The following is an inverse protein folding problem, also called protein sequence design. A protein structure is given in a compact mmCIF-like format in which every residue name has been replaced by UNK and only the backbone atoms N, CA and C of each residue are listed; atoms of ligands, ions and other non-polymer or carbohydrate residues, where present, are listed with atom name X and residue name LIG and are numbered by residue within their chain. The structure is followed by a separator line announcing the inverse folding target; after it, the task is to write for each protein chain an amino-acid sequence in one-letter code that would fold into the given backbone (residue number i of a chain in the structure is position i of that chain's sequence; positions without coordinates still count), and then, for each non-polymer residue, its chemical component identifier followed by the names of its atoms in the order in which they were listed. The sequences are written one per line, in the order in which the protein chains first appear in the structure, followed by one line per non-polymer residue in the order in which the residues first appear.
data_IF_905650748912
#
_entry.id   IF_905650748912
#
_cell.length_a   1.000
_cell.length_b   1.000
_cell.length_c   1.000
_cell.angle_alpha   90.00
_cell.angle_beta   90.00
_cell.angle_gamma   90.00
#
_symmetry.space_group_name_H-M   'P 1'
#
loop_
_entity.id
_entity.type
_entity.pdbx_description
1 polymer ?
#
# COMPACT_ATOMS: atom_id res chain seq x y z
N UNK A 1 -22.54 7.31 -3.81
CA UNK A 1 -23.22 8.33 -3.78
C UNK A 1 -21.76 8.76 -3.36
N UNK A 2 -20.79 9.92 -3.96
CA UNK A 2 -19.27 10.30 -3.71
C UNK A 2 -20.21 11.00 -2.23
N UNK A 3 -19.43 11.16 -1.29
CA UNK A 3 -19.54 11.72 0.15
C UNK A 3 -18.35 12.99 -0.55
N UNK A 4 -18.91 14.05 0.54
CA UNK A 4 -17.49 15.44 0.14
C UNK A 4 -16.41 15.53 0.81
N UNK A 5 -16.20 13.86 1.57
CA UNK A 5 -15.28 14.40 1.96
C UNK A 5 -14.93 12.83 2.29
N UNK A 6 -13.42 12.57 2.25
CA UNK A 6 -12.62 10.89 2.62
C UNK A 6 -12.86 11.08 4.42
N UNK A 7 -13.55 10.58 5.05
CA UNK A 7 -12.79 10.26 6.24
C UNK A 7 -11.74 9.49 6.60
N UNK A 8 -10.64 10.48 7.11
CA UNK A 8 -9.42 9.84 7.49
C UNK A 8 -8.99 9.79 8.90
N UNK A 9 -8.15 8.50 9.08
CA UNK A 9 -7.48 8.51 10.74
C UNK A 9 -5.85 8.67 10.31
N UNK A 10 -5.46 10.25 10.81
CA UNK A 10 -4.46 10.82 10.72
C UNK A 10 -3.44 10.75 12.00
N UNK A 11 -2.35 9.66 12.25
CA UNK A 11 -0.88 9.75 13.13
C UNK A 11 -0.36 11.44 13.26
N UNK A 12 -0.95 12.33 13.40
CA UNK A 12 -0.35 13.23 13.30
C UNK A 12 0.44 13.47 14.21
N UNK A 13 0.47 13.23 15.63
CA UNK A 13 1.18 12.53 16.48
C UNK A 13 2.84 12.46 16.59
N UNK A 14 2.78 11.36 15.74
CA UNK A 14 3.93 10.44 14.62
C UNK A 14 4.49 11.47 13.41
N UNK A 15 4.32 12.67 13.31
CA UNK A 15 4.44 12.79 12.33
C UNK A 15 4.77 14.45 12.35
N UNK A 16 5.76 15.28 11.56
CA UNK A 16 6.53 16.08 11.97
C UNK A 16 5.46 17.45 11.49
N UNK A 17 5.84 18.53 12.35
CA UNK A 17 4.97 19.41 12.15
C UNK A 17 4.86 20.80 10.82
N UNK A 18 5.75 20.42 10.17
CA UNK A 18 5.97 20.76 9.07
C UNK A 18 4.72 20.24 8.10
N UNK A 19 5.01 18.90 8.40
CA UNK A 19 3.89 17.92 7.72
C UNK A 19 2.20 17.66 7.93
N UNK A 20 2.60 17.88 9.08
CA UNK A 20 0.79 18.16 9.67
C UNK A 20 0.46 19.51 8.59
N UNK A 21 1.30 20.43 9.18
CA UNK A 21 0.99 22.11 8.20
C UNK A 21 0.48 21.11 6.53
N UNK A 22 1.73 20.84 6.02
CA UNK A 22 1.23 20.94 4.41
C UNK A 22 0.72 19.86 4.52
N UNK A 23 0.14 18.57 4.86
CA UNK A 23 -0.96 17.50 4.73
C UNK A 23 -2.74 18.33 4.91
N UNK A 24 -2.93 19.31 6.10
CA UNK A 24 -4.10 19.50 6.36
C UNK A 24 -4.23 20.69 5.13
N UNK A 25 -3.47 21.65 4.33
CA UNK A 25 -3.66 22.63 3.71
C UNK A 25 -3.71 21.87 2.53
N UNK A 26 -3.17 21.08 2.42
CA UNK A 26 -2.99 20.20 0.67
C UNK A 26 -4.03 19.70 0.15
N UNK A 27 -4.28 18.71 1.54
CA UNK A 27 -5.61 17.69 1.42
C UNK A 27 -6.51 17.55 2.17
N UNK A 28 -6.81 18.33 2.97
CA UNK A 28 -8.15 18.48 3.51
C UNK A 28 -9.08 19.45 3.54
N UNK A 29 -10.64 19.22 3.89
CA UNK A 29 -11.15 20.14 3.38
C UNK A 29 -10.91 21.78 4.36
N UNK A 30 -11.67 22.57 4.09
CA UNK A 30 -11.89 23.79 4.50
C UNK A 30 -12.03 23.93 5.96
N UNK A 31 -12.63 23.24 6.43
CA UNK A 31 -12.57 23.59 8.07
C UNK A 31 -11.93 22.49 8.32
N UNK A 32 -11.33 21.60 8.07
CA UNK A 32 -10.18 20.75 8.68
C UNK A 32 -8.81 22.59 9.14
N UNK A 33 -8.39 23.38 7.48
CA UNK A 33 -7.93 24.36 7.36
C UNK A 33 -7.75 25.11 8.18
N UNK A 34 -9.40 26.01 8.54
CA UNK A 34 -9.66 26.96 9.75
C UNK A 34 -9.47 26.48 11.12
N UNK A 35 -9.32 24.98 11.35
CA UNK A 35 -8.70 24.38 12.76
C UNK A 35 -7.61 24.09 12.71
N UNK A 36 -6.69 24.20 11.78
CA UNK A 36 -5.17 24.31 11.96
C UNK A 36 -4.63 24.60 12.86
N UNK A 37 -5.19 25.77 13.43
CA UNK A 37 -3.76 26.35 14.75
C UNK A 37 -4.35 25.74 15.90
N UNK A 38 -5.73 25.01 16.14
CA UNK A 38 -5.99 24.34 17.38
C UNK A 38 -5.03 22.91 16.82
N UNK A 39 -5.41 22.40 15.82
CA UNK A 39 -4.87 20.96 15.60
C UNK A 39 -3.31 20.73 16.05
N UNK A 40 -2.52 22.10 15.31
CA UNK A 40 -0.92 22.56 16.16
C UNK A 40 -0.59 22.62 17.32
N UNK A 41 -1.63 22.97 18.01
CA UNK A 41 -1.86 23.37 19.54
C UNK A 41 -1.72 21.85 20.08
N UNK A 42 -2.85 21.20 19.72
CA UNK A 42 -2.81 19.62 20.69
C UNK A 42 -1.70 18.30 19.96
N UNK A 43 -0.92 18.79 18.98
CA UNK A 43 0.26 18.16 18.12
C UNK A 43 1.38 18.62 18.71
N UNK A 44 1.48 19.44 19.73
CA UNK A 44 2.44 19.42 21.10
C UNK A 44 2.35 18.37 21.64
N UNK A 45 1.73 18.27 22.50
CA UNK A 45 1.43 17.36 23.33
C UNK A 45 0.90 15.51 22.95
N UNK A 46 0.54 15.53 22.20
CA UNK A 46 0.67 13.90 21.22
C UNK A 46 1.70 13.85 20.56
N UNK A 47 3.18 14.70 20.30
CA UNK A 47 4.53 14.55 19.82
C UNK A 47 5.47 14.15 21.33
N UNK A 48 4.77 14.97 22.13
CA UNK A 48 5.57 14.84 22.96
C UNK A 48 5.18 13.34 24.20
N UNK A 49 4.15 12.77 23.86
CA UNK A 49 3.15 11.49 24.39
C UNK A 49 4.29 10.47 23.30
N UNK A 50 4.02 10.83 22.14
CA UNK A 50 4.62 9.40 21.12
C UNK A 50 6.19 9.69 21.79
N UNK A 51 7.28 11.01 21.89
CA UNK A 51 8.22 10.56 22.32
C UNK A 51 8.51 10.08 23.84
N UNK A 52 7.50 9.85 24.69
CA UNK A 52 7.61 9.15 26.29
C UNK A 52 7.72 7.60 25.28
N UNK A 53 6.70 7.52 24.60
CA UNK A 53 6.57 6.00 24.00
C UNK A 53 8.07 5.73 23.17
N UNK A 54 8.45 6.25 23.13
CA UNK A 54 9.52 5.62 21.99
C UNK A 54 10.54 5.39 22.99
N UNK A 55 10.77 6.42 24.19
CA UNK A 55 11.37 6.03 25.36
C UNK A 55 11.09 4.51 26.05
N UNK A 56 9.99 4.48 26.72
CA UNK A 56 9.40 3.50 27.16
C UNK A 56 9.10 1.90 26.51
N UNK A 57 8.56 2.36 24.90
CA UNK A 57 8.82 0.94 24.17
C UNK A 57 10.00 0.68 23.55
N UNK A 58 11.18 1.42 23.52
CA UNK A 58 12.21 0.52 22.76
C UNK A 58 12.63 -0.39 22.14
N UNK A 59 12.59 -0.92 21.13
CA UNK A 59 12.57 -2.11 20.92
C UNK A 59 11.49 -2.98 20.52
N UNK A 60 10.01 -2.57 20.79
CA UNK A 60 8.97 -2.78 20.41
C UNK A 60 8.73 -3.59 19.19
N UNK A 61 9.18 -3.20 18.07
CA UNK A 61 9.06 -4.13 16.80
C UNK A 61 9.62 -4.92 16.54
N UNK A 62 10.88 -4.86 17.36
CA UNK A 62 11.97 -6.39 17.27
C UNK A 62 11.28 -7.45 18.29
N UNK A 63 10.30 -7.51 18.97
CA UNK A 63 8.79 -8.25 19.66
C UNK A 63 8.04 -8.77 19.16
N UNK A 64 7.64 -8.26 18.18
CA UNK A 64 6.92 -8.81 16.93
C UNK A 64 6.73 -10.63 17.10
N UNK A 65 5.89 -11.35 17.21
CA UNK A 65 5.81 -12.39 16.89
C UNK A 65 5.17 -12.90 15.46
N UNK A 66 5.81 -13.69 14.75
CA UNK A 66 5.55 -14.72 13.86
C UNK A 66 5.31 -16.25 13.57
N UNK A 67 4.22 -16.26 14.06
CA UNK A 67 3.87 -17.57 13.86
C UNK A 67 3.65 -18.10 12.85
N UNK A 68 4.12 -19.91 12.72
CA UNK A 68 3.85 -20.68 11.79
C UNK A 68 2.55 -20.91 11.22
N UNK A 69 1.57 -21.42 9.86
CA UNK A 69 0.34 -21.01 9.82
C UNK A 69 0.27 -22.88 9.88
N UNK A 70 -1.29 -23.18 10.54
CA UNK A 70 -1.16 -24.57 10.48
C UNK A 70 -1.26 -25.46 9.39
N UNK A 71 -0.40 -26.57 9.44
CA UNK A 71 -0.51 -27.61 8.43
C UNK A 71 -1.34 -27.86 7.81
N UNK A 72 -2.58 -28.03 7.93
CA UNK A 72 -3.76 -27.57 7.01
C UNK A 72 -4.27 -27.03 6.28
N UNK A 73 -3.51 -25.86 5.91
CA UNK A 73 -3.59 -24.87 4.93
C UNK A 73 -2.32 -24.85 3.74
N UNK A 74 -1.25 -25.73 3.89
CA UNK A 74 -0.22 -25.61 3.49
C UNK A 74 -0.55 -26.06 1.94
N UNK A 75 -1.55 -26.60 1.57
CA UNK A 75 -1.68 -26.96 0.17
C UNK A 75 -2.38 -25.85 -0.11
N UNK A 76 -3.52 -25.28 0.27
CA UNK A 76 -3.85 -23.80 -0.30
C UNK A 76 -2.87 -22.79 0.09
N UNK A 77 -1.69 -22.66 0.57
CA UNK A 77 -0.99 -21.46 0.38
C UNK A 77 0.45 -21.94 -0.58
N UNK A 78 0.36 -23.29 -0.51
CA UNK A 78 1.42 -23.38 -2.17
C UNK A 78 0.41 -23.23 -3.33
N UNK A 79 -0.67 -23.32 -3.38
CA UNK A 79 -1.86 -23.03 -4.74
C UNK A 79 -1.66 -21.89 -4.95
N UNK A 80 -1.16 -20.80 -4.09
CA UNK A 80 -1.00 -19.32 -3.77
C UNK A 80 -0.01 -19.18 -4.26
N UNK A 81 1.46 -19.62 -4.04
CA UNK A 81 2.34 -19.30 -4.37
C UNK A 81 2.87 -19.60 -5.88
N UNK A 82 2.24 -20.89 -6.26
CA UNK A 82 1.97 -21.43 -7.53
C UNK A 82 1.59 -20.46 -8.65
N UNK A 83 0.80 -19.38 -8.52
CA UNK A 83 0.35 -18.43 -9.31
C UNK A 83 1.26 -17.70 -10.09
N UNK A 84 1.17 -16.95 -11.20
CA UNK A 84 1.89 -16.66 -12.00
C UNK A 84 2.31 -15.03 -11.48
N UNK A 85 0.96 -14.64 -10.94
CA UNK A 85 1.44 -13.20 -10.65
C UNK A 85 2.03 -13.35 -9.19
N UNK A 86 1.81 -14.31 -8.29
CA UNK A 86 2.55 -14.35 -6.68
C UNK A 86 4.33 -14.10 -7.42
N UNK A 87 4.39 -15.52 -8.13
CA UNK A 87 6.09 -15.31 -8.35
C UNK A 87 6.69 -13.96 -8.94
N UNK A 88 5.70 -13.81 -10.05
CA UNK A 88 6.15 -12.17 -10.91
C UNK A 88 6.37 -11.16 -9.82
N UNK A 89 5.70 -11.06 -8.77
CA UNK A 89 5.40 -10.16 -7.93
C UNK A 89 6.94 -10.25 -6.58
N UNK A 90 7.18 -11.58 -6.26
CA UNK A 90 7.97 -11.93 -5.01
C UNK A 90 8.84 -12.50 -5.82
N UNK A 91 9.65 -12.61 -6.47
CA UNK A 91 10.81 -13.32 -7.21
C UNK A 91 11.97 -12.92 -6.79
N UNK A 92 11.99 -11.65 -5.96
CA UNK A 92 13.43 -10.86 -5.79
C UNK A 92 14.22 -11.16 -4.67
N UNK A 93 13.17 -11.69 -3.65
CA UNK A 93 13.59 -12.12 -2.02
C UNK A 93 12.88 -13.48 -1.92
N UNK A 94 13.55 -14.26 -0.52
CA UNK A 94 12.69 -15.67 -0.73
C UNK A 94 11.45 -14.90 0.35
N UNK A 95 10.58 -15.85 0.00
CA UNK A 95 9.55 -15.43 0.97
C UNK A 95 9.17 -16.83 1.71
N UNK A 96 7.92 -16.71 2.50
CA UNK A 96 7.44 -17.63 3.17
C UNK A 96 5.84 -16.67 3.87
N UNK A 97 4.98 -17.60 3.94
CA UNK A 97 3.75 -16.98 4.39
C UNK A 97 3.79 -17.43 6.13
N UNK A 98 3.12 -16.37 7.28
CA UNK A 98 3.19 -16.33 8.59
C UNK A 98 1.59 -15.51 8.90
N UNK A 99 1.44 -16.31 10.05
CA UNK A 99 0.16 -15.79 10.81
C UNK A 99 1.01 -14.47 11.86
N UNK A 100 1.03 -13.21 11.86
CA UNK A 100 1.65 -12.11 11.94
C UNK A 100 0.62 -11.64 13.02
N UNK A 101 1.66 -10.97 14.31
CA UNK A 101 0.95 -10.52 15.31
C UNK A 101 0.85 -8.84 14.71
N UNK A 102 -0.63 -8.10 14.72
CA UNK A 102 -0.78 -7.04 13.92
C UNK A 102 -0.58 -5.80 14.93
N UNK A 103 -0.47 -5.50 16.08
CA UNK A 103 -0.17 -4.59 16.78
C UNK A 103 1.06 -4.01 16.65
N UNK A 104 1.90 -4.75 16.15
CA UNK A 104 3.75 -4.58 15.97
C UNK A 104 4.28 -4.48 14.68
N UNK A 105 3.22 -4.71 13.66
CA UNK A 105 3.88 -4.53 12.32
C UNK A 105 3.93 -2.68 12.34
N UNK A 106 5.26 -2.43 12.24
CA UNK A 106 5.83 -1.32 11.40
C UNK A 106 5.05 -0.74 10.14
N UNK A 107 4.28 0.35 10.25
CA UNK A 107 3.52 0.75 9.66
C UNK A 107 3.93 2.55 8.93
N UNK A 108 4.41 1.81 7.78
CA UNK A 108 4.93 2.82 6.75
C UNK A 108 3.57 3.98 6.42
N UNK A 109 2.22 3.66 6.21
CA UNK A 109 1.20 4.16 5.32
C UNK A 109 0.58 5.92 6.74
N UNK A 110 0.31 6.54 6.20
CA UNK A 110 0.04 7.87 7.07
C UNK A 110 -1.33 8.09 7.41
N UNK A 111 -2.69 7.36 6.54
CA UNK A 111 -3.63 8.02 6.49
C UNK A 111 -4.31 6.31 6.48
N UNK A 112 -5.37 5.77 7.49
CA UNK A 112 -6.52 5.30 7.29
C UNK A 112 -7.96 5.85 6.98
N UNK A 113 -8.33 5.31 5.46
CA UNK A 113 -9.29 5.51 5.22
C UNK A 113 -10.40 4.68 5.76
N UNK A 114 -11.44 5.70 6.70
CA UNK A 114 -12.07 4.65 7.64
C UNK A 114 -13.77 4.27 6.99
N UNK A 115 -14.38 4.89 5.80
CA UNK A 115 -15.15 4.68 4.89
C UNK A 115 -14.83 2.74 4.09
N UNK A 116 -13.19 2.81 3.70
CA UNK A 116 -13.04 2.05 3.04
C UNK A 116 -12.62 0.84 3.70
N UNK A 117 -12.52 1.22 5.26
CA UNK A 117 -12.03 0.00 6.32
C UNK A 117 -13.71 -0.62 6.87
N UNK A 118 -14.92 0.20 6.71
CA UNK A 118 -16.04 -0.47 6.90
C UNK A 118 -16.48 -1.07 6.12
N UNK A 119 -16.23 -1.15 4.77
CA UNK A 119 -16.26 -1.61 3.21
C UNK A 119 -15.58 -2.96 3.53
N UNK A 120 -14.40 -3.19 3.95
CA UNK A 120 -13.81 -4.18 4.40
C UNK A 120 -14.15 -4.77 5.43
N UNK A 121 -14.69 -4.54 6.54
CA UNK A 121 -15.02 -5.34 7.87
C UNK A 121 -16.45 -6.10 6.97
N UNK A 122 -17.05 -5.47 6.50
CA UNK A 122 -18.15 -5.89 6.18
C UNK A 122 -18.27 -7.60 5.16
N UNK A 123 -16.83 -7.32 4.40
CA UNK A 123 -16.53 -8.66 3.82
C UNK A 123 -16.22 -9.77 4.27
N UNK A 124 -16.19 -9.62 5.59
CA UNK A 124 -15.98 -10.66 7.08
C UNK A 124 -16.71 -10.56 7.37
N UNK A 125 -17.36 -12.47 8.11
CA UNK A 125 -17.72 -12.73 8.79
C UNK A 125 -17.68 -12.12 10.33
N UNK A 126 -18.09 -12.31 11.13
CA UNK A 126 -17.92 -11.34 12.53
C UNK A 126 -16.94 -12.20 13.63
N UNK A 127 -17.10 -13.32 13.02
CA UNK A 127 -15.89 -14.30 13.55
C UNK A 127 -15.15 -14.98 12.94
N UNK A 128 -14.34 -14.38 12.20
CA UNK A 128 -13.66 -14.74 11.25
C UNK A 128 -12.55 -16.20 11.36
N UNK A 129 -12.71 -17.15 10.63
CA UNK A 129 -12.12 -18.46 10.55
C UNK A 129 -10.24 -17.83 9.67
N UNK A 130 -9.67 -19.01 9.96
CA UNK A 130 -8.57 -18.53 9.10
C UNK A 130 -8.47 -18.83 7.72
N UNK A 131 -10.12 -19.92 7.68
CA UNK A 131 -10.39 -19.81 5.68
C UNK A 131 -10.71 -18.19 5.00
N UNK A 132 -11.29 -17.70 6.14
CA UNK A 132 -11.55 -16.32 5.93
C UNK A 132 -10.61 -15.23 5.96
N UNK A 133 -9.60 -15.20 6.89
CA UNK A 133 -8.45 -14.55 6.63
C UNK A 133 -7.47 -14.90 6.01
N UNK A 134 -7.43 -16.31 5.27
CA UNK A 134 -6.46 -16.75 3.57
C UNK A 134 -7.13 -15.82 2.91
N UNK A 135 -8.91 -16.09 2.46
CA UNK A 135 -9.01 -15.11 1.57
C UNK A 135 -9.30 -13.87 1.77
N UNK A 136 -8.88 -13.45 2.97
CA UNK A 136 -9.23 -11.80 3.04
C UNK A 136 -7.61 -11.43 2.66
N UNK A 137 -6.88 -11.67 3.05
CA UNK A 137 -5.37 -11.37 3.10
C UNK A 137 -4.29 -11.84 2.02
N UNK A 138 -4.57 -12.62 1.66
CA UNK A 138 -3.64 -13.64 0.63
C UNK A 138 -4.18 -13.86 -0.93
N UNK A 139 -5.58 -13.64 -1.14
CA UNK A 139 -6.51 -13.97 -2.17
C UNK A 139 -6.38 -12.62 -3.63
N UNK A 140 -6.29 -13.15 -4.81
CA UNK A 140 -6.35 -11.88 -5.16
C UNK A 140 -8.10 -11.77 -5.38
N UNK A 141 -8.22 -10.29 -5.08
CA UNK A 141 -9.08 -9.75 -5.29
C UNK A 141 -9.52 -8.69 -6.82
N UNK A 142 -11.12 -9.20 -7.21
CA UNK A 142 -10.53 -8.47 -8.79
C UNK A 142 -11.51 -6.66 -8.16
N UNK A 143 -10.65 -6.08 -9.19
CA UNK A 143 -10.40 -5.04 -9.27
C UNK A 143 -11.35 -4.70 -10.66
N UNK A 144 -12.27 -3.26 -10.08
CA UNK A 144 -13.15 -2.91 -10.89
C UNK A 144 -12.03 -2.09 -12.03
N UNK A 145 -12.88 -2.66 -13.57
CA UNK A 145 -11.91 -1.79 -14.55
C UNK A 145 -11.77 -0.37 -14.51
N UNK A 146 -10.38 -0.13 -14.65
CA UNK A 146 -10.14 1.60 -14.85
C UNK A 146 -11.18 2.08 -16.16
N UNK A 147 -11.48 3.45 -15.88
CA UNK A 147 -12.38 4.51 -16.83
C UNK A 147 -11.11 4.58 -17.71
N UNK A 148 -11.72 4.62 -19.19
CA UNK A 148 -10.25 4.68 -20.42
C UNK A 148 -10.89 5.92 -20.82
N UNK A 149 -10.29 7.64 -21.49
CA UNK A 149 -10.11 8.28 -22.14
C UNK A 149 -9.16 8.70 -22.98
N UNK A 150 -9.81 8.79 -24.01
CA UNK A 150 -8.45 9.32 -25.48
C UNK A 150 -8.60 10.69 -25.26
N UNK A 151 -7.62 11.19 -25.01
CA UNK A 151 -7.48 12.57 -25.04
C UNK A 151 -6.49 13.39 -26.14
N UNK A 152 -5.79 12.44 -26.65
CA UNK A 152 -5.15 12.90 -28.24
C UNK A 152 -4.76 11.85 -28.87
N UNK A 153 -4.77 11.76 -29.90
CA UNK A 153 -4.47 10.39 -30.96
C UNK A 153 -2.61 9.60 -30.59
N UNK A 154 -2.19 10.23 -29.63
CA UNK A 154 -1.30 9.29 -29.21
C UNK A 154 -1.15 9.27 -27.69
N UNK A 155 -2.66 9.70 -27.03
CA UNK A 155 -2.81 9.92 -25.35
C UNK A 155 -3.73 9.39 -24.84
N UNK A 156 -3.40 8.48 -24.24
CA UNK A 156 -4.79 7.67 -23.07
C UNK A 156 -4.52 8.47 -21.71
N UNK A 157 -5.69 8.45 -21.52
CA UNK A 157 -5.94 8.70 -19.54
C UNK A 157 -6.70 7.23 -18.92
N UNK A 158 -6.04 7.27 -18.12
CA UNK A 158 -6.97 5.81 -17.37
C UNK A 158 -7.36 6.32 -15.93
N UNK A 159 -8.18 5.94 -15.27
CA UNK A 159 -8.60 6.89 -14.16
C UNK A 159 -9.33 5.42 -13.83
N UNK A 160 -8.86 5.57 -11.78
CA UNK A 160 -9.64 4.09 -10.90
C UNK A 160 -9.68 5.21 -9.68
N UNK A 161 -10.62 4.56 -8.51
CA UNK A 161 -10.62 5.23 -7.51
C UNK A 161 -9.87 4.03 -6.19
N UNK A 162 -9.42 3.35 -6.59
CA UNK A 162 -8.62 2.10 -6.24
C UNK A 162 -7.25 3.07 -6.37
N UNK A 163 -6.62 3.79 -4.95
CA UNK A 163 -5.19 4.53 -5.00
C UNK A 163 -4.15 3.79 -5.45
N UNK A 164 -4.42 1.75 -5.41
CA UNK A 164 -2.92 0.94 -6.17
C UNK A 164 -2.66 0.87 -7.73
N UNK A 165 -3.22 1.98 -8.42
CA UNK A 165 -3.74 1.73 -9.67
C UNK A 165 -2.56 3.25 -10.10
N UNK A 166 -1.60 2.03 -11.11
CA UNK A 166 -0.32 2.45 -11.53
C UNK A 166 -0.04 1.95 -12.93
N UNK A 167 0.57 2.63 -13.23
CA UNK A 167 1.81 2.08 -14.38
C UNK A 167 2.90 0.64 -14.14
N UNK A 168 2.20 -0.01 -14.77
CA UNK A 168 3.02 -1.10 -14.61
C UNK A 168 4.49 -1.45 -15.33
N UNK A 169 4.48 -0.74 -16.34
CA UNK A 169 5.63 -0.43 -17.49
C UNK A 169 5.49 -0.32 -18.52
N UNK A 170 6.47 -0.31 -19.27
CA UNK A 170 6.36 -0.24 -21.18
C UNK A 170 7.66 -1.35 -21.80
N UNK A 171 7.17 -2.53 -22.64
CA UNK A 171 8.45 -3.14 -23.06
C UNK A 171 7.77 -3.38 -24.68
N UNK A 172 8.66 -4.18 -25.36
CA UNK A 172 8.60 -4.45 -26.61
C UNK A 172 8.22 -5.98 -26.76
N UNK A 173 7.09 -6.48 -27.47
CA UNK A 173 6.84 -7.85 -27.54
C UNK A 173 7.06 -8.14 -29.17
N UNK A 174 7.17 -9.39 -29.45
CA UNK A 174 6.90 -9.96 -30.50
C UNK A 174 5.64 -10.08 -31.31
N UNK A 175 5.34 -9.88 -32.37
CA UNK A 175 4.08 -9.79 -33.02
C UNK A 175 3.06 -11.24 -33.05
N UNK A 176 1.66 -10.67 -32.83
CA UNK A 176 1.18 -11.59 -32.54
C UNK A 176 -0.38 -10.81 -34.09
N UNK A 177 -0.96 -12.17 -34.37
CA UNK A 177 -1.34 -11.98 -35.40
C UNK A 177 -2.91 -10.95 -35.33
N UNK A 178 -2.73 -10.69 -34.16
CA UNK A 178 -4.10 -9.35 -33.67
C UNK A 178 -3.20 -8.62 -34.38
N UNK A 179 -1.73 -8.12 -33.52
CA UNK A 179 -1.23 -6.62 -33.79
C UNK A 179 -0.73 -6.38 -35.43
N UNK A 180 -0.50 -7.25 -36.36
CA UNK A 180 -0.73 -7.44 -37.63
C UNK A 180 -2.00 -7.17 -38.14
N UNK A 181 -3.11 -7.52 -38.10
CA UNK A 181 -4.58 -7.10 -38.08
C UNK A 181 -4.76 -5.64 -37.62
N UNK A 182 -3.97 -5.36 -36.69
CA UNK A 182 -4.42 -4.16 -36.02
C UNK A 182 -3.89 -2.66 -36.77
N UNK A 183 -2.73 -3.06 -37.49
CA UNK A 183 -2.08 -1.97 -37.92
C UNK A 183 -2.39 -1.77 -39.55
N UNK A 184 -2.71 0.23 -39.29
CA UNK A 184 -3.18 0.62 -40.50
C UNK A 184 -2.15 0.87 -41.92
N UNK A 185 -0.97 0.04 -41.96
CA UNK A 185 -0.16 -0.10 -43.30
C UNK A 185 0.75 -0.84 -43.43
N UNK A 186 1.75 -0.84 -43.78
CA UNK A 186 3.42 -1.14 -43.99
C UNK A 186 3.29 -2.79 -43.09
N UNK A 187 4.41 -3.24 -43.04
CA UNK A 187 4.80 -4.25 -42.21
C UNK A 187 5.00 -4.31 -41.14
N UNK A 188 4.84 -4.33 -39.81
CA UNK A 188 4.66 -3.76 -38.35
C UNK A 188 6.39 -5.27 -38.14
N UNK A 189 7.46 -4.51 -37.41
CA UNK A 189 8.54 -5.64 -37.16
C UNK A 189 8.49 -5.63 -35.89
N UNK A 190 8.03 -5.10 -34.55
CA UNK A 190 7.51 -5.20 -33.47
C UNK A 190 6.04 -4.28 -32.82
N UNK A 191 5.98 -4.62 -32.03
CA UNK A 191 4.37 -4.16 -31.09
C UNK A 191 5.40 -3.39 -29.98
N UNK A 192 5.12 -2.46 -29.29
CA UNK A 192 5.70 -1.77 -28.12
C UNK A 192 4.37 -1.88 -27.52
N UNK A 193 4.20 -2.41 -25.88
CA UNK A 193 2.57 -2.77 -25.07
C UNK A 193 3.26 -1.48 -23.85
N UNK A 194 2.48 -0.39 -23.48
CA UNK A 194 2.08 0.02 -22.13
C UNK A 194 1.23 -0.66 -21.12
N UNK A 195 1.33 -1.14 -20.18
CA UNK A 195 0.47 -1.43 -19.23
C UNK A 195 0.09 -0.95 -17.95
N UNK A 196 -1.03 -0.61 -17.63
CA UNK A 196 -1.79 0.27 -16.88
C UNK A 196 -2.91 -0.94 -15.61
N UNK A 197 -2.51 -0.75 -14.65
CA UNK A 197 -3.17 -1.98 -13.78
C UNK A 197 -2.94 -1.39 -12.28
N UNK A 198 -3.15 -2.33 -11.39
CA UNK A 198 -2.79 -2.87 -9.69
C UNK A 198 -1.65 -3.66 -9.58
N UNK A 199 -0.82 -2.86 -8.15
CA UNK A 199 -0.03 -4.22 -7.54
C UNK A 199 -1.30 -5.33 -7.82
N UNK A 200 -0.18 -5.75 -6.63
CA UNK A 200 -1.02 -6.72 -5.75
C UNK A 200 -1.70 -7.03 -4.47
N UNK A 201 -2.87 -7.56 -4.72
CA UNK A 201 -3.81 -7.04 -3.42
C UNK A 201 -3.26 -8.32 -2.26
N UNK A 202 -2.22 -8.62 -2.01
CA UNK A 202 -1.65 -9.83 -1.57
C UNK A 202 -1.29 -8.92 -0.20
N UNK A 203 -1.27 -8.61 1.07
CA UNK A 203 -0.85 -8.36 2.33
C UNK A 203 0.83 -9.14 2.29
N UNK A 204 1.55 -8.43 2.46
CA UNK A 204 2.99 -8.82 2.89
C UNK A 204 3.34 -7.68 3.89
N UNK A 205 4.78 -8.22 4.34
CA UNK A 205 5.47 -6.98 5.30
C UNK A 205 7.65 -8.18 4.62
N UNK A 206 7.85 -6.64 4.80
CA UNK A 206 9.45 -6.93 4.84
C UNK A 206 9.68 -7.44 5.86
N UNK A 207 10.80 -8.53 6.15
CA UNK A 207 11.41 -8.83 7.09
C UNK A 207 12.91 -8.70 7.31
N UNK A 208 13.21 -8.14 8.51
CA UNK A 208 14.45 -7.61 8.30
C UNK A 208 14.97 -7.15 9.65
N UNK A 209 15.59 -8.23 9.90
CA UNK A 209 16.25 -8.72 11.22
C UNK A 209 14.66 -9.16 12.26
N UNK A 210 14.57 -9.11 13.48
CA UNK A 210 13.52 -9.06 13.78
C UNK A 210 12.29 -8.08 13.84
N UNK A 211 12.08 -7.34 13.11
CA UNK A 211 11.24 -6.32 12.62
C UNK A 211 10.63 -7.14 11.56
N UNK A 212 9.20 -6.20 11.40
CA UNK A 212 8.25 -6.72 10.13
C UNK A 212 7.74 -5.45 9.87
N UNK A 213 8.36 -4.79 8.89
CA UNK A 213 7.27 -3.81 8.15
C UNK A 213 6.09 -4.52 6.99
N UNK A 214 4.97 -3.38 7.45
CA UNK A 214 3.87 -3.45 6.66
C UNK A 214 4.25 -2.90 5.10
N UNK A 215 4.44 -3.95 4.04
CA UNK A 215 4.78 -3.37 2.75
C UNK A 215 3.47 -2.93 2.03
N UNK A 216 2.27 -3.84 2.40
CA UNK A 216 0.93 -3.54 1.71
C UNK A 216 0.04 -4.33 2.35
N UNK A 217 -1.56 -4.08 2.49
CA UNK A 217 -2.19 -4.65 3.44
C UNK A 217 -2.99 -3.80 4.18
N UNK A 218 -2.32 -2.36 4.53
CA UNK A 218 -2.28 -1.67 5.88
C UNK A 218 -4.02 -1.37 5.98
N UNK A 219 -4.82 -1.15 5.01
CA UNK A 219 -6.21 -0.94 6.13
C UNK A 219 -6.97 -2.20 6.25
N UNK A 220 -6.70 -2.97 5.38
CA UNK A 220 -7.14 -4.83 5.63
C UNK A 220 -6.12 -5.46 7.94
N UNK A 221 -5.22 -4.99 7.45
CA UNK A 221 -4.47 -5.01 9.06
C UNK A 221 -5.28 -4.13 10.22
N UNK A 222 -5.49 -2.61 9.95
CA UNK A 222 -6.63 -1.83 10.73
C UNK A 222 -7.66 -2.59 10.90
N UNK A 223 -8.35 -3.08 9.85
CA UNK A 223 -9.76 -3.01 10.25
C UNK A 223 -9.53 -4.71 11.12
N UNK A 224 -8.83 -5.74 10.61
CA UNK A 224 -8.79 -6.93 11.74
C UNK A 224 -8.46 -6.33 13.03
N UNK A 225 -7.64 -5.62 13.31
CA UNK A 225 -7.11 -5.01 14.28
C UNK A 225 -8.46 -3.93 15.44
N UNK A 226 -9.17 -3.73 14.40
CA UNK A 226 -10.98 -2.69 14.50
C UNK A 226 -11.83 -4.00 15.23
N UNK A 227 -11.80 -5.33 14.62
CA UNK A 227 -12.60 -6.57 15.16
C UNK A 227 -12.11 -6.90 16.08
N UNK A 228 -11.10 -6.93 16.70
CA UNK A 228 -10.28 -7.47 18.01
C UNK A 228 -9.41 -8.40 17.52
N UNK A 229 -9.10 -8.72 16.24
CA UNK A 229 -8.11 -9.93 15.61
C UNK A 229 -6.78 -9.47 15.62
N UNK A 230 -6.27 -10.35 16.58
CA UNK A 230 -4.32 -9.83 16.87
C UNK A 230 -4.15 -10.23 15.72
N UNK A 231 -4.16 -11.52 15.01
CA UNK A 231 -2.92 -12.20 14.08
C UNK A 231 -3.86 -12.51 12.62
N UNK A 232 -2.99 -12.09 11.41
CA UNK A 232 -3.03 -12.18 10.54
C UNK A 232 -1.55 -12.79 9.32
N UNK A 233 -2.81 -13.79 8.50
CA UNK A 233 -1.39 -14.83 7.32
C UNK A 233 -0.73 -13.62 6.73
N UNK A 234 0.37 -13.31 6.35
CA UNK A 234 0.99 -12.42 5.55
C UNK A 234 2.10 -13.13 4.60
N UNK A 235 2.41 -12.39 3.63
CA UNK A 235 3.94 -13.03 2.74
C UNK A 235 4.56 -12.21 3.43
N UNK A 236 5.91 -12.95 4.02
CA UNK A 236 6.59 -12.42 4.45
C UNK A 236 7.98 -12.26 3.47
N UNK A 237 8.41 -11.16 3.36
CA UNK A 237 9.66 -11.04 2.35
C UNK A 237 10.87 -10.84 3.24
N UNK A 238 11.84 -11.60 2.72
CA UNK A 238 13.00 -12.29 3.90
C UNK A 238 13.96 -11.21 2.95
N UNK A 239 14.49 -9.80 3.71
CA UNK A 239 15.21 -9.10 3.44
C UNK A 239 16.43 -9.06 4.31
N UNK A 240 17.58 -9.24 3.56
CA UNK A 240 19.32 -9.83 4.20
C UNK A 240 20.01 -8.36 4.07
N UNK A 241 19.71 -7.74 3.06
CA UNK A 241 20.79 -6.14 3.00
C UNK A 241 19.32 -5.11 2.14
N UNK A 242 18.89 -4.22 3.05
CA UNK A 242 17.81 -3.38 3.12
C UNK A 242 18.53 -2.29 2.70
N UNK A 243 19.79 -2.05 2.22
CA UNK A 243 20.44 -0.69 1.80
C UNK A 243 20.21 -1.15 -0.25
N UNK A 244 20.32 -2.57 -0.44
CA UNK A 244 20.23 -2.57 -1.85
C UNK A 244 19.16 -3.61 -2.05
N UNK A 245 17.95 -3.96 -1.70
CA UNK A 245 17.28 -4.36 -1.60
C UNK A 245 15.84 -3.86 -1.99
N UNK A 246 16.14 -2.98 -0.66
CA UNK A 246 14.59 -1.78 -0.79
C UNK A 246 14.97 -0.82 -1.11
N UNK A 247 13.76 -0.04 -1.38
CA UNK A 247 13.91 1.73 -2.02
C UNK A 247 14.56 2.18 -0.79
N UNK A 248 14.84 3.66 -0.65
CA UNK A 248 15.10 4.43 -0.04
C UNK A 248 14.13 5.28 0.98
N UNK A 249 12.54 5.15 0.23
CA UNK A 249 11.59 5.30 0.36
C UNK A 249 10.61 4.18 0.24
N UNK A 250 9.46 4.06 1.46
CA UNK A 250 8.44 2.84 1.78
C UNK A 250 7.47 3.92 1.58
N UNK A 251 6.86 4.14 0.67
CA UNK A 251 5.10 4.71 0.57
C UNK A 251 5.58 6.85 1.22
N UNK A 252 7.07 6.91 0.90
CA UNK A 252 6.79 8.38 1.05
C UNK A 252 7.51 8.15 2.65
N UNK A 253 8.12 7.09 3.42
CA UNK A 253 8.35 7.17 4.63
C UNK A 253 9.78 6.38 4.34
N UNK A 254 10.73 7.66 4.73
CA UNK A 254 12.56 6.95 4.43
C UNK A 254 12.80 5.69 5.00
N UNK A 255 13.40 4.89 4.79
CA UNK A 255 13.37 3.56 4.91
C UNK A 255 14.20 3.51 6.30
N UNK A 256 15.65 4.71 6.64
CA UNK A 256 16.20 4.25 7.94
C UNK A 256 15.32 4.62 8.85
N UNK A 257 14.06 5.37 8.38
CA UNK A 257 13.02 5.41 10.07
C UNK A 257 12.81 4.41 10.15
N UNK A 258 12.17 3.83 9.16
CA UNK A 258 11.20 2.41 9.40
C UNK A 258 12.38 1.18 10.28
N UNK A 259 13.49 1.39 9.18
CA UNK A 259 14.56 -0.24 10.16
C UNK A 259 14.86 0.64 11.33
N UNK A 260 15.60 0.91 11.68
CA UNK A 260 16.87 1.75 12.53
C UNK A 260 16.00 2.63 13.52
N UNK A 261 14.70 3.22 13.55
CA UNK A 261 14.59 4.09 14.53
C UNK A 261 14.07 3.20 15.33
N UNK A 262 14.38 3.25 16.86
CA UNK A 262 13.82 2.44 17.90
C UNK A 262 12.59 2.08 18.04
N UNK A 263 11.81 2.95 17.80
CA UNK A 263 9.98 2.54 17.85
C UNK A 263 9.28 3.49 16.77
N UNK A 264 9.51 2.72 15.52
CA UNK A 264 8.71 3.66 14.57
C UNK A 264 7.28 3.81 14.44
N UNK A 265 6.41 4.15 14.22
CA UNK A 265 4.94 4.42 13.98
C UNK A 265 4.60 2.37 13.72
N UNK A 266 3.87 1.66 14.18
CA UNK A 266 3.08 0.79 14.41
C UNK A 266 1.86 0.60 14.36
N UNK A 267 1.47 -0.39 13.74
CA UNK A 267 -0.14 -0.51 13.68
C UNK A 267 -1.02 -0.08 14.92
N UNK A 268 -0.33 -0.50 16.03
CA UNK A 268 -1.25 0.12 17.39
C UNK A 268 -1.59 1.20 17.40
N UNK A 269 -0.75 2.14 17.13
CA UNK A 269 -0.54 3.60 16.78
C UNK A 269 -1.83 4.51 16.46
N UNK A 270 -1.89 3.37 15.87
CA UNK A 270 -3.56 3.97 15.04
C UNK A 270 -5.25 3.77 15.75
N UNK A 271 -5.01 3.25 17.28
CA UNK A 271 -5.91 3.05 17.95
C UNK A 271 -5.83 3.83 19.37
N UNK A 272 -4.62 4.67 19.27
CA UNK A 272 -4.00 5.71 20.75
C UNK A 272 -4.60 7.06 19.93
N UNK A 273 -5.49 7.27 21.15
CA UNK A 273 -6.41 8.69 20.92
C UNK A 273 -5.45 9.82 20.82
N UNK A 274 -4.40 9.78 21.48
CA UNK A 274 -3.35 10.86 22.07
C UNK A 274 -2.76 10.93 20.85
N UNK A 275 -2.10 9.90 19.57
CA UNK A 275 -1.43 10.06 18.40
C UNK A 275 -1.85 10.54 17.13
N UNK A 276 -3.39 10.25 17.61
CA UNK A 276 -4.60 10.09 16.17
C UNK A 276 -5.11 11.20 16.26
N UNK A 277 -5.98 11.72 14.93
CA UNK A 277 -7.04 12.77 14.45
C UNK A 277 -7.52 12.04 13.23
N UNK A 278 -8.78 12.61 13.46
CA UNK A 278 -10.01 12.36 12.27
C UNK A 278 -9.77 13.34 11.39
N UNK A 279 -9.76 13.26 10.13
CA UNK A 279 -9.79 14.50 9.61
C UNK A 279 -10.63 14.38 8.37
N UNK A 280 -11.09 15.31 7.53
CA UNK A 280 -11.88 15.06 6.25
C UNK A 280 -10.79 15.53 4.94
N UNK A 281 -10.50 14.51 4.42
CA UNK A 281 -9.76 14.60 3.24
C UNK A 281 -10.47 14.93 2.18
N UNK A 282 -10.12 15.60 1.22
CA UNK A 282 -10.46 15.70 0.03
C UNK A 282 -10.39 14.47 -0.89
N UNK A 283 -11.67 14.01 -1.79
CA UNK A 283 -12.14 12.89 -2.32
C UNK A 283 -10.76 13.08 -3.61
N UNK A 284 -9.55 11.40 -3.32
CA UNK A 284 -9.14 11.46 -4.97
C UNK A 284 -9.30 10.50 -5.87
N UNK A 285 -9.61 10.85 -7.08
CA UNK A 285 -8.99 9.74 -8.03
C UNK A 285 -8.00 9.15 -8.46
N UNK A 286 -7.23 8.37 -8.33
CA UNK A 286 -6.27 8.28 -9.40
C UNK A 286 -6.24 7.73 -10.61
N UNK A 287 -5.20 8.76 -11.15
CA UNK A 287 -4.92 9.10 -13.06
C UNK A 287 -4.07 8.78 -13.64
N UNK A 288 -3.25 7.57 -14.46
CA UNK A 288 -1.91 7.63 -15.01
C UNK A 288 -2.24 7.44 -16.51
N UNK A 289 -2.30 8.91 -17.01
CA UNK A 289 -1.62 8.89 -18.29
C UNK A 289 -0.44 8.29 -18.81
N UNK A 290 -0.75 7.84 -19.61
CA UNK A 290 0.19 7.98 -20.93
C UNK A 290 0.27 8.52 -22.16
N UNK A 291 1.20 8.65 -22.90
CA UNK A 291 1.52 9.68 -23.64
C UNK A 291 3.41 8.80 -24.58
N UNK A 292 2.98 8.44 -25.80
CA UNK A 292 4.16 8.46 -26.86
C UNK A 292 4.56 9.41 -28.13
N UNK A 293 5.83 9.15 -28.47
CA UNK A 293 6.44 9.85 -29.12
C UNK A 293 7.36 9.08 -29.91
N UNK A 294 6.91 9.25 -31.66
CA UNK A 294 8.63 8.98 -32.30
C UNK A 294 8.86 9.80 -33.06
N UNK A 295 10.36 10.06 -32.95
CA UNK A 295 11.41 10.55 -33.78
C UNK A 295 11.89 9.37 -34.77
N UNK A 296 12.18 10.03 -35.63
CA UNK A 296 12.83 9.79 -37.02
C UNK A 296 14.05 10.59 -37.20
N UNK A 297 15.23 9.97 -37.37
CA UNK A 297 16.11 10.36 -37.64
C UNK A 297 17.25 9.27 -38.55
N UNK A 298 17.85 9.73 -39.71
CA UNK A 298 18.40 9.32 -40.55
C UNK A 298 20.00 9.61 -40.39
N UNK A 299 20.85 8.37 -39.89
CA UNK A 299 22.30 8.51 -39.59
C UNK A 299 22.92 8.14 -40.63
N UNK A 300 24.11 8.58 -41.65
CA UNK A 300 24.45 7.97 -42.53
C UNK A 300 25.54 7.09 -41.83
N UNK A 301 25.56 5.70 -42.77
CA UNK A 301 26.63 4.63 -42.29
C UNK A 301 28.36 5.10 -42.56
#
# INVERSE_FOLDING_TARGET
MNSASIISLFPYGTTTQAEVVSTIKSMCTEEDIQSLESIIAEWRGASKYFMELVSAERGAPESIDGMEIDAAYKPRLEKIASNAFFKRTFFTVPTEFKLVEIEKLVAPQKFVDLDYVQQLKETLPREPKMDDLINFCLELRQNTPPKKLSVAPNSFVYSSSNPDFRFLGGYSKPLTEDDVKASMGGMPAAAIVLLVGYGTPRCNALSIGKRMILNNGFHRMYALLDMGIKYAPLVIQKIAHPELEIAPEIIGVPREYLVRHPRPVMMKDFFDKMLVRVIHRKPAIKEVRISWNAQQSSVPI
#
